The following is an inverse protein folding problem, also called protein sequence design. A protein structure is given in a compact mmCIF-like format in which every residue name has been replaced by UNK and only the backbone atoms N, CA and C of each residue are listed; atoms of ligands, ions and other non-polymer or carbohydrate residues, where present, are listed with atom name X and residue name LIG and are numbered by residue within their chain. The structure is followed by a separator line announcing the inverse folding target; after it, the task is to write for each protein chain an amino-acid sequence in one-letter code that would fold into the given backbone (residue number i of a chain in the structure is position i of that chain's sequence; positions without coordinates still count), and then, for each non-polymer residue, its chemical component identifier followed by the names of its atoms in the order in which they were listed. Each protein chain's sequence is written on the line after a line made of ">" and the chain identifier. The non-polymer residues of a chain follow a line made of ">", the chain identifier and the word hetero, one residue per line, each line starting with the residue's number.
data_IF_296316452096
#
_entry.id   IF_296316452096
#
_cell.length_a   1.000
_cell.length_b   1.000
_cell.length_c   1.000
_cell.angle_alpha   90.00
_cell.angle_beta   90.00
_cell.angle_gamma   90.00
#
_symmetry.space_group_name_H-M   'P 1'
#
loop_
_entity.id
_entity.type
_entity.pdbx_description
1 polymer ?
#
# COMPACT_ATOMS: atom_id res chain seq x y z
N UNK A 1 -11.99 -31.49 10.87
CA UNK A 1 -11.70 -30.24 10.22
C UNK A 1 -10.79 -29.90 10.42
N UNK A 2 -10.33 -28.64 9.66
CA UNK A 2 -8.62 -28.16 10.09
C UNK A 2 -9.50 -26.94 10.78
N UNK A 3 -8.20 -26.28 11.68
CA UNK A 3 -8.51 -25.44 12.31
C UNK A 3 -7.98 -23.69 12.14
N UNK A 4 -8.94 -22.82 12.47
CA UNK A 4 -8.85 -21.58 11.83
C UNK A 4 -7.91 -20.93 12.01
N UNK A 5 -7.30 -19.81 10.70
CA UNK A 5 -6.40 -19.14 10.85
C UNK A 5 -6.72 -18.18 12.01
N UNK A 6 -5.26 -17.96 12.75
CA UNK A 6 -6.06 -16.69 14.11
C UNK A 6 -5.32 -15.57 13.63
N UNK A 7 -6.56 -14.58 13.99
CA UNK A 7 -6.54 -13.26 13.29
C UNK A 7 -4.74 -12.57 13.13
N UNK A 8 -4.11 -13.12 14.18
CA UNK A 8 -2.93 -12.14 14.61
C UNK A 8 -2.07 -13.05 13.57
N UNK A 9 -1.87 -14.27 12.97
CA UNK A 9 -1.05 -14.87 12.42
C UNK A 9 -1.70 -14.48 10.68
N UNK A 10 -2.96 -14.32 10.59
CA UNK A 10 -3.55 -13.27 9.13
C UNK A 10 -2.88 -12.01 8.94
N UNK A 11 -2.90 -11.26 10.04
CA UNK A 11 -1.93 -9.87 9.78
C UNK A 11 -0.69 -10.40 10.08
N UNK A 12 -0.06 -10.61 10.73
CA UNK A 12 1.27 -11.41 10.47
C UNK A 12 1.95 -11.81 9.11
N UNK A 13 0.85 -12.66 8.42
CA UNK A 13 0.91 -12.79 7.07
C UNK A 13 1.07 -11.74 6.13
N UNK A 14 0.29 -11.06 5.86
CA UNK A 14 -0.15 -9.71 5.09
C UNK A 14 0.73 -9.25 5.20
N UNK A 15 1.17 -8.56 6.69
CA UNK A 15 2.42 -7.40 7.08
C UNK A 15 3.79 -7.71 6.36
N UNK A 16 3.82 -9.06 6.78
CA UNK A 16 5.24 -9.74 6.35
C UNK A 16 5.25 -10.00 4.66
N UNK A 17 4.31 -9.47 4.01
CA UNK A 17 4.10 -9.80 2.71
C UNK A 17 4.09 -7.93 1.94
N UNK A 18 3.76 -7.27 2.63
CA UNK A 18 3.69 -6.26 2.24
C UNK A 18 5.07 -5.18 2.50
N UNK A 19 5.91 -5.81 3.55
CA UNK A 19 7.36 -5.18 3.81
C UNK A 19 8.35 -6.00 3.46
N UNK A 20 8.07 -7.37 2.73
CA UNK A 20 9.23 -7.86 1.71
C UNK A 20 9.16 -8.06 0.33
N UNK A 21 9.52 -8.06 -0.35
CA UNK A 21 9.73 -8.89 -1.88
C UNK A 21 9.75 -10.25 -1.79
N UNK A 22 9.74 -11.04 -0.47
CA UNK A 22 9.12 -12.43 -0.19
C UNK A 22 8.56 -12.81 -1.36
N UNK A 23 8.47 -13.94 -2.25
CA UNK A 23 7.53 -14.70 -2.37
C UNK A 23 6.84 -16.01 -2.23
N UNK A 24 5.49 -15.96 -2.37
CA UNK A 24 4.14 -16.79 -1.75
C UNK A 24 4.67 -17.72 -1.13
N UNK A 25 5.54 -18.55 -1.67
CA UNK A 25 6.33 -19.89 -1.30
C UNK A 25 7.27 -19.37 -0.09
N UNK A 26 8.36 -18.83 -0.06
CA UNK A 26 8.62 -18.27 1.17
C UNK A 26 7.59 -17.74 2.66
N UNK A 27 7.27 -17.01 1.92
CA UNK A 27 6.01 -16.61 3.19
C UNK A 27 5.15 -17.95 3.33
N UNK A 28 4.69 -18.41 2.53
CA UNK A 28 3.81 -19.89 3.10
C UNK A 28 4.65 -20.76 4.09
N UNK A 29 6.00 -20.96 3.73
CA UNK A 29 7.10 -21.78 4.29
C UNK A 29 7.12 -21.09 5.80
N UNK A 30 7.60 -20.02 6.27
CA UNK A 30 7.59 -19.18 7.16
C UNK A 30 6.39 -19.65 8.26
N UNK A 31 5.06 -19.18 7.33
CA UNK A 31 3.90 -19.66 8.25
C UNK A 31 3.28 -21.06 8.39
N UNK A 32 3.85 -21.68 7.99
CA UNK A 32 2.90 -22.92 8.11
C UNK A 32 1.89 -22.63 7.14
N UNK A 33 1.76 -21.70 5.53
CA UNK A 33 -0.05 -22.08 4.94
C UNK A 33 0.44 -22.55 3.58
N UNK A 34 -0.74 -22.98 3.02
CA UNK A 34 -0.53 -22.89 1.61
C UNK A 34 -0.36 -21.53 0.96
N UNK A 35 -0.08 -21.41 -0.48
CA UNK A 35 0.93 -20.40 -1.29
C UNK A 35 -0.53 -19.76 -1.49
N UNK A 36 -1.48 -20.32 -1.80
CA UNK A 36 -2.86 -19.83 -2.00
C UNK A 36 -3.44 -19.22 -0.94
N UNK A 37 -3.05 -19.36 0.27
CA UNK A 37 -3.61 -19.08 1.81
C UNK A 37 -2.76 -17.90 1.92
N UNK A 38 -1.51 -17.49 1.28
CA UNK A 38 -0.89 -16.66 1.43
C UNK A 38 -1.38 -15.28 0.47
N UNK A 39 -1.96 -15.63 -0.55
CA UNK A 39 -2.01 -14.31 -1.66
C UNK A 39 -3.82 -13.98 -0.94
N UNK A 40 -4.29 -15.14 -0.84
CA UNK A 40 -5.81 -14.72 -0.34
C UNK A 40 -5.89 -13.70 0.80
N UNK A 41 -5.17 -14.39 2.27
CA UNK A 41 -4.96 -13.32 3.01
C UNK A 41 -4.85 -11.88 3.29
N UNK A 42 -3.21 -11.81 2.35
CA UNK A 42 -2.68 -10.37 1.92
C UNK A 42 -3.96 -9.53 0.94
N UNK A 43 -4.57 -9.91 0.07
CA UNK A 43 -5.51 -9.51 -0.36
C UNK A 43 -6.75 -8.92 0.35
N UNK A 44 -7.45 -10.23 1.13
CA UNK A 44 -8.58 -9.33 2.08
C UNK A 44 -8.05 -8.40 3.11
N UNK A 45 -6.07 -8.73 3.81
CA UNK A 45 -6.22 -7.90 4.79
C UNK A 45 -5.82 -6.31 3.53
N UNK A 46 -5.61 -6.05 2.62
CA UNK A 46 -5.28 -5.40 2.04
C UNK A 46 -7.04 -4.37 1.60
N UNK A 47 -7.64 -5.07 0.78
CA UNK A 47 -9.11 -4.79 0.91
C UNK A 47 -9.63 -4.26 2.01
N UNK A 48 -9.54 -4.80 3.37
CA UNK A 48 -10.18 -4.41 4.66
C UNK A 48 -9.22 -2.85 4.97
N UNK A 49 -8.16 -3.01 5.27
CA UNK A 49 -7.55 -1.73 5.34
C UNK A 49 -7.77 -0.45 4.41
N UNK A 50 -7.63 -0.74 3.42
CA UNK A 50 -8.15 0.03 2.71
C UNK A 50 -9.90 0.61 2.45
N UNK A 51 -10.51 -0.29 3.24
CA UNK A 51 -11.91 -0.10 3.47
C UNK A 51 -12.03 0.58 4.85
N UNK A 52 -11.09 0.39 5.75
CA UNK A 52 -11.25 1.40 6.62
C UNK A 52 -10.37 2.20 7.34
N UNK A 53 -9.31 2.45 6.36
CA UNK A 53 -8.16 3.70 6.88
C UNK A 53 -8.35 4.65 5.91
N UNK A 54 -9.25 4.06 4.10
CA UNK A 54 -9.05 5.49 3.41
C UNK A 54 -9.36 6.93 3.64
N UNK A 55 -11.27 6.61 4.05
CA UNK A 55 -11.60 7.63 4.80
C UNK A 55 -10.84 8.73 5.44
N UNK A 56 -10.41 8.57 6.61
CA UNK A 56 -8.94 8.79 7.43
C UNK A 56 -7.89 9.54 7.01
N UNK A 57 -6.98 8.40 6.28
CA UNK A 57 -6.33 9.20 5.19
C UNK A 57 -5.72 9.48 4.50
N UNK A 58 -7.02 9.05 3.44
CA UNK A 58 -6.68 9.47 1.99
C UNK A 58 -7.53 11.18 2.16
N UNK A 59 -7.44 11.94 2.82
CA UNK A 59 -8.31 13.49 2.03
C UNK A 59 -7.37 14.32 1.64
N UNK A 60 -7.96 15.23 1.12
CA UNK A 60 -7.77 16.81 0.65
C UNK A 60 -7.58 17.40 2.17
N UNK A 61 -5.84 18.27 1.68
CA UNK A 61 -5.62 19.12 2.62
C UNK A 61 -6.13 20.35 3.17
N UNK A 62 -7.03 20.64 4.46
CA UNK A 62 -7.61 21.66 4.76
C UNK A 62 -6.89 22.84 4.15
N UNK A 63 -7.09 24.27 4.21
CA UNK A 63 -6.80 25.46 4.01
C UNK A 63 -5.89 25.88 5.37
N UNK A 64 -6.41 25.27 6.61
CA UNK A 64 -5.83 24.93 7.70
C UNK A 64 -4.09 24.76 7.81
N UNK A 65 -4.18 23.53 7.14
CA UNK A 65 -3.47 22.35 7.22
C UNK A 65 -2.00 22.63 6.10
N UNK A 66 -2.85 23.28 4.71
CA UNK A 66 -1.79 23.70 3.94
C UNK A 66 -0.68 25.21 4.18
N UNK A 67 -1.90 26.00 5.64
CA UNK A 67 -0.61 27.07 6.04
C UNK A 67 0.54 26.52 6.46
N UNK A 68 0.72 25.61 7.07
CA UNK A 68 1.41 24.66 8.26
C UNK A 68 2.18 24.18 7.28
N UNK A 69 1.98 23.64 6.27
CA UNK A 69 2.69 22.58 5.05
C UNK A 69 3.85 23.69 4.26
N UNK A 70 3.30 24.96 4.01
CA UNK A 70 4.11 25.83 3.30
C UNK A 70 5.44 26.17 3.93
N UNK A 71 4.94 26.43 5.41
CA UNK A 71 5.97 26.78 6.34
C UNK A 71 6.97 25.69 6.11
N UNK A 72 6.08 24.64 6.71
CA UNK A 72 7.15 23.03 7.12
C UNK A 72 8.17 23.15 5.36
N UNK A 73 7.78 23.51 4.55
CA UNK A 73 8.36 23.25 3.19
C UNK A 73 8.90 24.50 3.15
N UNK A 74 9.02 25.59 3.91
CA UNK A 74 10.15 27.04 3.23
C UNK A 74 11.29 26.45 4.41
N UNK A 75 10.91 25.86 5.48
CA UNK A 75 11.75 25.68 6.31
C UNK A 75 12.95 25.11 6.09
N UNK A 76 12.23 23.47 5.18
CA UNK A 76 13.62 22.79 4.78
C UNK A 76 14.37 23.02 3.00
N UNK A 77 13.51 24.03 2.54
CA UNK A 77 13.77 24.22 0.96
C UNK A 77 14.60 25.86 1.06
N UNK A 78 13.87 26.55 1.88
CA UNK A 78 14.49 28.08 1.99
C UNK A 78 13.13 28.46 0.53
N UNK A 79 12.27 27.75 -0.23
CA UNK A 79 11.34 28.34 -0.83
C UNK A 79 9.84 28.72 -0.64
N UNK A 80 10.08 30.37 -0.68
CA UNK A 80 8.39 30.43 0.01
C UNK A 80 7.22 30.65 -0.87
N UNK A 81 6.14 29.89 -0.22
CA UNK A 81 5.26 29.97 -0.41
C UNK A 81 4.59 28.49 -1.60
N UNK A 82 5.42 27.68 -1.30
CA UNK A 82 5.27 26.50 -2.00
C UNK A 82 5.08 25.35 -0.90
N UNK A 83 4.54 24.22 -1.18
CA UNK A 83 4.39 22.80 -1.02
C UNK A 83 4.68 21.91 -1.53
N UNK A 84 5.23 20.87 -1.04
CA UNK A 84 5.69 19.34 -2.17
C UNK A 84 4.47 19.12 -2.44
N UNK A 85 4.57 18.44 -3.90
CA UNK A 85 3.69 17.60 -4.21
C UNK A 85 4.48 16.15 -4.52
N UNK A 86 4.04 14.96 -3.87
CA UNK A 86 3.89 13.58 -4.58
C UNK A 86 3.73 13.55 -6.42
N UNK A 87 4.83 13.38 -6.93
CA UNK A 87 4.50 13.68 -8.61
C UNK A 87 4.14 11.84 -8.66
N UNK A 88 3.69 11.56 -9.77
CA UNK A 88 2.78 9.95 -9.67
C UNK A 88 3.88 8.93 -9.55
N UNK A 89 3.93 7.84 -8.60
CA UNK A 89 4.47 6.43 -8.61
C UNK A 89 4.68 5.97 -9.71
N UNK A 90 5.57 5.46 -10.80
CA UNK A 90 5.55 4.39 -11.65
C UNK A 90 5.60 2.98 -10.70
N UNK A 91 4.00 2.68 -11.27
CA UNK A 91 3.82 1.08 -11.37
C UNK A 91 4.23 0.20 -12.07
N UNK A 92 4.60 -0.67 -11.85
CA UNK A 92 4.01 -1.86 -13.15
C UNK A 92 2.96 -2.82 -13.51
N UNK A 93 2.28 -1.88 -14.30
CA UNK A 93 1.10 -2.29 -14.25
C UNK A 93 1.26 -3.77 -15.58
N UNK A 94 0.57 -5.08 -15.77
CA UNK A 94 0.16 -5.60 -17.00
C UNK A 94 -1.32 -5.13 -17.76
N UNK A 95 -0.97 -4.53 -18.81
CA UNK A 95 -1.52 -3.67 -19.27
C UNK A 95 -2.83 -4.82 -20.06
N UNK A 96 -4.03 -4.37 -20.48
CA UNK A 96 -5.11 -4.96 -21.21
C UNK A 96 -4.59 -5.08 -22.20
N UNK A 97 -4.70 -6.29 -22.93
CA UNK A 97 -4.21 -6.98 -24.28
C UNK A 97 -4.39 -5.62 -25.72
N UNK A 98 -6.19 -5.18 -25.49
CA UNK A 98 -6.56 -4.63 -26.08
C UNK A 98 -5.60 -2.94 -26.21
N UNK A 99 -5.00 -2.60 -25.50
CA UNK A 99 -4.59 -1.42 -25.21
C UNK A 99 -2.80 -0.95 -24.92
N UNK A 100 -2.45 -2.63 -25.08
CA UNK A 100 -0.92 -2.87 -24.75
C UNK A 100 0.08 -2.31 -25.21
N UNK A 101 -0.01 -1.19 -26.56
CA UNK A 101 1.06 -0.17 -27.11
C UNK A 101 0.71 0.82 -26.52
N UNK A 102 -0.24 1.52 -25.57
CA UNK A 102 -0.74 2.80 -24.69
C UNK A 102 -0.11 3.29 -23.47
N UNK A 103 0.91 1.16 -22.78
CA UNK A 103 1.15 1.05 -21.97
C UNK A 103 3.21 1.59 -21.83
N UNK A 104 3.50 2.53 -21.70
CA UNK A 104 5.17 2.26 -21.94
C UNK A 104 5.44 2.49 -20.21
N UNK A 105 6.62 1.11 -20.22
CA UNK A 105 7.13 1.60 -18.89
C UNK A 105 8.90 1.56 -18.52
#
# INVERSE_FOLDING_TARGET
>A
MREAITPQKRVGIALYKLCSSAEDRTVADLFGVGRSTVNTLYRQFCETVVSVLEHEWIKMVTAEEMARHIQEFEAVTSFRQSVGALDGCHFLISPPKEHATDYYN
#
